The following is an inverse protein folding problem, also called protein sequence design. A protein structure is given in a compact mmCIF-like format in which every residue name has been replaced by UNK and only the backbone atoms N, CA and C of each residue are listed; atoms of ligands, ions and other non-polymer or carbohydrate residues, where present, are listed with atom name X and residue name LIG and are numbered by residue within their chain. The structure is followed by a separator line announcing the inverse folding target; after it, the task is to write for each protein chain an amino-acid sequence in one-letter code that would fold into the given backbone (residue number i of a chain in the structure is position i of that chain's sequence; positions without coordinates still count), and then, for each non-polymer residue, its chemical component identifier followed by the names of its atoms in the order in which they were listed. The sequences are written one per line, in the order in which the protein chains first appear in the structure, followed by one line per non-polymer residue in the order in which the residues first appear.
data_IF_710804735510
#
_entry.id   IF_710804735510
#
_cell.length_a   1.000
_cell.length_b   1.000
_cell.length_c   1.000
_cell.angle_alpha   90.00
_cell.angle_beta   90.00
_cell.angle_gamma   90.00
#
_symmetry.space_group_name_H-M   'P 1'
#
loop_
_entity.id
_entity.type
_entity.pdbx_description
1 polymer ?
#
# COMPACT_ATOMS: atom_id res chain seq x y z
N UNK A 1 3.51 -10.32 4.91
CA UNK A 1 1.94 -9.62 4.36
C UNK A 1 2.18 -8.35 3.59
N UNK A 2 3.44 -7.12 4.30
CA UNK A 2 3.43 -5.92 3.48
C UNK A 2 4.39 -6.62 2.04
N UNK A 3 5.17 -7.22 2.32
CA UNK A 3 5.83 -7.63 1.01
C UNK A 3 5.32 -8.18 -0.30
N UNK A 4 3.99 -8.63 0.24
CA UNK A 4 2.81 -9.04 -1.10
C UNK A 4 2.33 -7.62 -1.57
N UNK A 5 2.23 -7.17 -0.42
CA UNK A 5 1.32 -5.64 -0.62
C UNK A 5 1.95 -4.80 -1.88
N UNK A 6 2.96 -4.88 -1.08
CA UNK A 6 4.64 -3.82 -1.64
C UNK A 6 4.36 -4.59 -3.85
N UNK A 7 4.47 -5.74 -3.99
CA UNK A 7 4.81 -6.31 -5.11
C UNK A 7 3.23 -6.08 -5.88
N UNK A 8 2.08 -5.94 -5.50
CA UNK A 8 0.81 -5.99 -5.79
C UNK A 8 0.71 -4.67 -5.61
N UNK A 9 1.12 -2.88 -5.24
CA UNK A 9 1.40 -2.09 -5.08
C UNK A 9 2.20 -1.62 -7.03
N UNK A 10 3.38 -2.46 -6.63
CA UNK A 10 4.56 -1.59 -7.79
C UNK A 10 3.61 -2.31 -8.89
N UNK A 11 2.86 -3.16 -9.38
CA UNK A 11 1.69 -4.31 -9.89
C UNK A 11 0.51 -3.04 -10.71
N UNK A 12 0.45 -2.92 -9.99
CA UNK A 12 -1.14 -1.72 -9.69
C UNK A 12 -0.65 -0.50 -10.72
N UNK A 13 0.52 0.23 -9.86
CA UNK A 13 1.07 1.80 -10.29
C UNK A 13 1.66 1.12 -12.30
N UNK A 14 2.41 -0.21 -12.42
CA UNK A 14 3.03 -0.37 -13.77
C UNK A 14 1.49 -0.32 -14.98
N UNK A 15 0.82 -0.89 -14.21
CA UNK A 15 -0.83 -1.63 -14.74
C UNK A 15 -1.07 -0.14 -15.26
N UNK A 16 -0.93 1.00 -14.50
CA UNK A 16 -1.50 2.45 -15.12
C UNK A 16 -0.80 3.07 -15.94
N UNK A 17 0.73 2.92 -15.53
CA UNK A 17 1.22 3.93 -16.32
C UNK A 17 1.45 3.03 -17.68
N UNK A 18 1.05 1.73 -17.96
CA UNK A 18 1.11 1.02 -19.02
C UNK A 18 -0.14 1.41 -20.22
N UNK A 19 -1.46 1.99 -19.00
CA UNK A 19 -2.83 1.85 -19.91
C UNK A 19 -3.29 -0.01 -20.05
N UNK A 20 -2.61 -0.83 -19.12
CA UNK A 20 -3.33 -1.63 -19.01
C UNK A 20 -4.85 -2.07 -18.50
N UNK A 21 -5.02 -0.72 -17.49
CA UNK A 21 -6.11 -0.97 -16.09
C UNK A 21 -6.31 -2.00 -14.74
N UNK A 22 -6.72 -1.06 -13.90
CA UNK A 22 -6.55 -1.99 -12.87
C UNK A 22 -6.99 -3.23 -12.40
N UNK A 23 -8.63 -3.39 -13.69
CA UNK A 23 -9.81 -4.15 -13.43
C UNK A 23 -8.43 -5.54 -14.33
N UNK A 24 -8.05 -5.44 -14.93
CA UNK A 24 -7.11 -6.34 -15.83
C UNK A 24 -6.18 -7.17 -14.37
N UNK A 25 -5.62 -6.86 -13.98
CA UNK A 25 -4.53 -6.85 -13.02
C UNK A 25 -5.52 -7.46 -11.56
N UNK A 26 -6.54 -6.77 -10.83
CA UNK A 26 -7.19 -7.60 -10.09
C UNK A 26 -7.73 -8.65 -10.39
N UNK A 27 -8.35 -8.59 -11.34
CA UNK A 27 -9.11 -10.18 -12.07
C UNK A 27 -8.11 -11.32 -12.26
N UNK A 28 -6.37 -11.00 -12.64
CA UNK A 28 -5.44 -12.14 -13.08
C UNK A 28 -5.15 -12.61 -11.11
N UNK A 29 -5.14 -11.46 -10.06
CA UNK A 29 -4.57 -11.68 -8.95
C UNK A 29 -5.68 -12.62 -8.64
N UNK A 30 -7.15 -12.63 -8.42
CA UNK A 30 -8.52 -13.00 -8.17
C UNK A 30 -8.31 -14.19 -8.80
N UNK A 31 -7.59 -14.67 -10.30
CA UNK A 31 -8.18 -16.02 -10.43
C UNK A 31 -6.91 -17.19 -10.47
N UNK A 32 -5.32 -16.14 -10.33
CA UNK A 32 -4.41 -16.92 -9.90
C UNK A 32 -3.56 -16.82 -8.66
N UNK A 33 -3.72 -16.19 -7.98
CA UNK A 33 -3.09 -15.88 -6.78
C UNK A 33 -3.87 -15.77 -5.89
N UNK A 34 -4.91 -15.73 -5.83
CA UNK A 34 -6.07 -16.23 -4.45
C UNK A 34 -6.20 -14.90 -3.72
N UNK A 35 -7.36 -15.65 -2.81
CA UNK A 35 -8.02 -14.66 -1.69
C UNK A 35 -7.35 -13.06 -1.25
N UNK A 36 -5.87 -13.38 -0.79
CA UNK A 36 -5.10 -12.70 -0.13
C UNK A 36 -4.77 -11.34 -1.17
N UNK A 37 -4.00 -11.86 -2.55
CA UNK A 37 -3.76 -10.92 -2.87
C UNK A 37 -4.65 -10.48 -4.01
N UNK A 38 -5.92 -10.82 -4.34
CA UNK A 38 -6.98 -10.10 -4.44
C UNK A 38 -7.46 -9.16 -3.47
N UNK A 39 -7.46 -9.19 -2.22
CA UNK A 39 -8.36 -8.57 -1.23
C UNK A 39 -6.93 -7.26 -1.17
N UNK A 40 -5.75 -7.42 -0.87
CA UNK A 40 -5.03 -6.19 -1.05
C UNK A 40 -5.25 -5.65 -2.48
N UNK A 41 -5.28 -5.97 -3.69
CA UNK A 41 -5.31 -5.25 -4.79
C UNK A 41 -6.83 -4.52 -4.66
N UNK A 42 -8.04 -5.19 -4.17
CA UNK A 42 -9.04 -4.43 -4.17
C UNK A 42 -8.72 -2.70 -3.00
N UNK A 43 -8.34 -2.83 -2.04
CA UNK A 43 -7.72 -1.88 -0.86
C UNK A 43 -7.00 -0.69 -1.80
N UNK A 44 -5.91 -1.06 -2.61
CA UNK A 44 -5.58 0.05 -3.45
C UNK A 44 -6.39 0.36 -4.20
N UNK A 45 -7.18 -0.56 -5.71
CA UNK A 45 -8.33 0.12 -6.43
C UNK A 45 -9.34 0.57 -6.13
N UNK A 46 -10.17 0.84 -4.64
CA UNK A 46 -11.17 1.24 -4.34
C UNK A 46 -11.02 2.25 -2.85
N UNK A 47 -9.34 2.65 -3.10
CA UNK A 47 -9.28 3.82 -2.34
C UNK A 47 -9.14 3.79 -0.50
N UNK A 48 -9.25 2.20 -0.27
CA UNK A 48 -8.90 1.77 1.48
C UNK A 48 -8.08 1.97 1.74
N UNK A 49 -6.70 2.35 0.72
CA UNK A 49 -4.73 2.88 1.23
C UNK A 49 -5.85 4.30 1.66
N UNK A 50 -6.33 4.62 1.60
CA UNK A 50 -6.19 6.48 2.03
C UNK A 50 -8.06 6.69 2.28
N UNK A 51 -8.61 5.61 3.45
CA UNK A 51 -9.89 5.84 3.87
C UNK A 51 -10.75 7.84 3.62
N UNK A 52 -11.55 7.39 3.52
CA UNK A 52 -12.55 8.61 3.63
C UNK A 52 -12.72 9.75 4.64
N UNK A 53 -12.73 10.74 4.90
CA UNK A 53 -12.49 12.14 5.74
C UNK A 53 -14.17 11.34 6.92
N UNK A 54 -13.24 11.01 7.82
CA UNK A 54 -14.07 10.42 9.16
C UNK A 54 -14.11 9.06 9.06
N UNK A 55 -13.49 8.26 8.36
CA UNK A 55 -13.54 6.65 8.65
C UNK A 55 -12.42 6.41 9.11
N UNK A 56 -12.08 5.04 9.11
CA UNK A 56 -10.98 4.53 10.08
C UNK A 56 -10.92 3.13 8.60
N UNK A 57 -9.52 3.17 8.89
CA UNK A 57 -8.47 2.15 7.92
C UNK A 57 -8.91 0.64 8.42
N UNK A 58 -9.23 0.22 7.31
CA UNK A 58 -9.19 -2.03 7.64
C UNK A 58 -8.27 -2.18 8.57
N UNK A 59 -6.66 -1.58 8.58
CA UNK A 59 -5.88 -2.20 8.68
C UNK A 59 -4.57 -0.97 9.22
N UNK A 60 -4.74 -0.28 10.62
CA UNK A 60 -4.20 0.70 10.88
C UNK A 60 -2.24 1.05 10.33
N UNK A 61 -1.95 1.84 9.73
CA UNK A 61 -0.70 2.37 9.43
C UNK A 61 0.25 1.84 10.58
N UNK A 62 -0.17 2.67 11.89
CA UNK A 62 0.80 2.60 12.82
C UNK A 62 0.59 1.06 13.45
N UNK A 63 0.19 0.57 13.53
CA UNK A 63 0.12 -1.25 13.78
C UNK A 63 1.08 -1.61 12.87
N UNK A 64 0.87 -1.85 11.56
CA UNK A 64 1.36 -2.18 10.78
C UNK A 64 3.22 -1.95 10.48
N UNK A 65 2.99 -0.31 11.09
CA UNK A 65 4.74 0.21 11.10
C UNK A 65 5.54 -0.58 12.24
N UNK A 66 4.99 -0.91 13.43
CA UNK A 66 5.05 -1.35 14.74
C UNK A 66 5.13 -2.82 13.81
N UNK A 67 4.59 -3.80 13.51
CA UNK A 67 4.92 -5.03 12.95
C UNK A 67 6.05 -5.40 12.62
N UNK A 68 5.46 -4.95 11.30
CA UNK A 68 6.80 -4.71 10.05
C UNK A 68 7.76 -4.66 10.53
N UNK A 69 8.49 -3.28 11.67
CA UNK A 69 9.12 -2.84 11.81
C UNK A 69 9.72 -4.50 13.09
N UNK A 70 9.22 -4.89 13.94
CA UNK A 70 9.50 -6.02 14.56
C UNK A 70 10.07 -7.19 13.71
N UNK A 71 9.06 -7.50 13.17
CA UNK A 71 9.36 -8.74 12.08
C UNK A 71 11.07 -8.08 11.54
N UNK A 72 10.76 -7.16 10.92
CA UNK A 72 12.63 -6.82 10.45
C UNK A 72 13.45 -7.00 11.19
N UNK A 73 13.21 -6.16 12.60
CA UNK A 73 14.74 -6.27 13.02
C UNK A 73 14.82 -7.84 13.96
N UNK A 74 13.43 -8.38 14.13
CA UNK A 74 13.59 -10.14 14.23
C UNK A 74 14.78 -10.69 13.65
N UNK A 75 14.53 -10.69 11.72
CA UNK A 75 15.54 -11.61 10.93
C UNK A 75 16.52 -10.76 10.94
N UNK A 76 16.40 -9.50 11.65
CA UNK A 76 18.49 -9.16 11.61
C UNK A 76 18.94 -9.59 12.66
N UNK A 77 18.68 -9.57 13.50
CA UNK A 77 19.01 -10.24 14.65
C UNK A 77 19.02 -11.89 14.18
N UNK A 78 18.53 -12.44 13.83
CA UNK A 78 18.86 -14.12 13.11
C UNK A 78 19.66 -13.92 11.87
N UNK A 79 20.21 -12.98 11.81
CA UNK A 79 21.21 -13.02 10.41
C UNK A 79 21.06 -12.90 9.25
N UNK A 80 19.09 -13.05 9.01
CA UNK A 80 18.55 -13.01 7.78
C UNK A 80 17.93 -11.45 7.20
N UNK A 81 18.09 -11.45 5.72
CA UNK A 81 17.54 -9.69 6.04
C UNK A 81 16.30 -9.95 4.74
N UNK A 82 15.50 -9.60 5.23
CA UNK A 82 14.20 -9.45 4.42
C UNK A 82 14.19 -8.40 3.44
N UNK A 83 14.83 -8.31 2.17
CA UNK A 83 15.11 -7.09 1.39
C UNK A 83 14.11 -6.32 0.82
N UNK A 84 12.61 -7.41 0.48
CA UNK A 84 11.28 -6.79 0.71
C UNK A 84 10.32 -6.49 1.22
N UNK A 85 10.88 -6.65 2.59
CA UNK A 85 10.19 -6.18 3.85
C UNK A 85 10.61 -5.14 4.54
N UNK A 86 11.96 -5.23 3.82
CA UNK A 86 13.40 -3.55 4.22
C UNK A 86 12.60 -2.51 3.54
N UNK A 87 12.12 -2.74 1.84
CA UNK A 87 11.27 -1.85 1.15
C UNK A 87 10.05 -1.19 1.68
N UNK A 88 9.29 -2.22 2.35
CA UNK A 88 7.97 -2.13 2.38
C UNK A 88 7.24 -1.38 3.53
N UNK A 89 8.82 -1.56 4.57
CA UNK A 89 8.61 -1.02 6.04
C UNK A 89 9.28 0.47 5.33
N UNK A 90 9.86 1.09 4.37
CA UNK A 90 10.68 2.20 4.67
C UNK A 90 9.41 3.10 3.51
N UNK A 91 8.50 2.11 2.52
CA UNK A 91 7.30 2.96 2.62
C UNK A 91 6.24 3.05 3.03
N UNK A 92 6.31 2.23 4.32
CA UNK A 92 5.24 2.77 5.24
C UNK A 92 5.97 3.96 6.02
N UNK A 93 6.84 4.04 6.81
CA UNK A 93 7.62 5.31 6.90
C UNK A 93 6.67 6.26 5.96
N UNK A 94 7.30 6.27 4.81
CA UNK A 94 6.81 7.92 4.02
C UNK A 94 5.45 7.81 3.97
N UNK A 95 4.79 6.25 3.92
CA UNK A 95 3.07 6.81 4.26
C UNK A 95 2.88 7.56 5.69
N UNK A 96 3.27 7.10 6.07
CA UNK A 96 2.86 8.00 7.59
C UNK A 96 3.82 9.48 7.76
N UNK A 97 4.93 9.59 7.13
CA UNK A 97 5.18 10.91 7.10
C UNK A 97 4.58 11.89 5.80
N UNK A 98 3.54 11.28 5.09
CA UNK A 98 2.67 11.98 3.94
C UNK A 98 1.08 12.16 5.48
N UNK A 99 0.96 11.11 5.93
CA UNK A 99 -0.48 11.39 6.79
C UNK A 99 -0.12 12.70 8.06
N UNK A 100 1.38 12.69 7.99
CA UNK A 100 1.54 13.60 9.16
C UNK A 100 1.61 15.29 8.50
N UNK A 101 2.24 15.33 7.28
CA UNK A 101 2.45 16.43 6.11
C UNK A 101 0.78 16.66 5.93
N UNK A 102 -0.11 15.94 6.16
CA UNK A 102 -1.56 16.05 5.42
C UNK A 102 -2.49 16.17 6.54
N UNK A 103 -2.42 16.70 7.94
CA UNK A 103 -3.31 16.75 8.54
C UNK A 103 -3.34 15.41 9.81
N UNK A 104 -2.67 14.58 9.71
CA UNK A 104 -2.85 13.24 10.83
C UNK A 104 -3.68 12.42 9.82
N UNK A 105 -4.12 12.64 8.96
CA UNK A 105 -5.11 11.74 8.20
C UNK A 105 -4.31 10.24 8.18
N UNK A 106 -6.28 9.15 8.67
CA UNK A 106 -5.96 8.35 9.06
C UNK A 106 -5.79 7.40 8.03
N UNK A 107 -4.58 5.99 7.81
CA UNK A 107 -4.07 5.71 6.56
C UNK A 107 -4.18 4.19 6.59
N UNK A 108 -4.46 3.87 5.63
CA UNK A 108 -4.77 1.81 5.97
C UNK A 108 -3.28 1.69 5.62
N UNK A 109 -2.73 -0.17 6.40
CA UNK A 109 -1.90 -0.18 6.02
C UNK A 109 -1.16 -0.86 4.36
N UNK A 110 -1.81 -0.90 3.74
CA UNK A 110 -1.87 -0.98 2.26
C UNK A 110 -1.20 0.78 1.60
N UNK A 111 -1.28 1.77 2.49
CA UNK A 111 -1.03 3.20 1.96
C UNK A 111 0.66 3.42 1.87
N UNK A 112 1.47 2.08 1.82
CA UNK A 112 2.64 2.36 0.69
C UNK A 112 2.26 2.15 -0.64
N UNK A 113 1.22 2.20 -0.96
CA UNK A 113 0.58 2.32 -2.77
C UNK A 113 0.66 3.08 -3.21
N UNK A 114 0.27 4.09 -2.13
CA UNK A 114 1.00 5.79 -2.32
C UNK A 114 1.75 6.36 -2.68
N UNK A 115 3.13 5.88 -2.19
CA UNK A 115 4.43 6.27 -1.88
C UNK A 115 4.88 5.56 -2.92
N UNK A 116 4.57 4.01 -3.45
CA UNK A 116 5.04 3.84 -5.08
C UNK A 116 4.32 4.38 -5.88
N UNK A 117 3.09 5.01 -5.79
CA UNK A 117 2.66 5.73 -7.14
C UNK A 117 3.52 7.37 -6.95
N UNK A 118 3.86 7.96 -5.99
CA UNK A 118 4.63 8.92 -6.17
C UNK A 118 6.16 8.94 -6.78
N UNK A 119 6.84 7.70 -6.29
CA UNK A 119 8.51 7.56 -7.22
C UNK A 119 7.95 7.22 -8.53
N UNK A 120 7.18 6.78 -9.02
CA UNK A 120 6.51 6.44 -10.39
C UNK A 120 5.95 8.16 -11.12
N UNK A 121 6.05 8.55 -9.89
CA UNK A 121 5.49 10.39 -11.06
C UNK A 121 4.23 10.59 -10.42
N UNK A 122 3.56 9.44 -9.98
CA UNK A 122 1.96 10.12 -9.74
C UNK A 122 2.05 10.78 -8.53
N UNK A 123 0.16 11.37 -8.32
CA UNK A 123 -0.23 12.07 -7.10
C UNK A 123 -0.33 10.72 -6.03
N UNK A 124 -0.32 10.61 -4.68
CA UNK A 124 -0.22 9.93 -3.67
C UNK A 124 -1.52 9.26 -3.85
N UNK A 125 -2.68 10.07 -3.86
CA UNK A 125 -4.33 10.04 -4.29
C UNK A 125 -4.39 9.33 -5.71
N UNK A 126 -5.27 8.45 -6.01
CA UNK A 126 -5.87 8.34 -7.15
C UNK A 126 -6.66 9.30 -7.33
N UNK A 127 -7.11 9.22 -8.75
CA UNK A 127 -8.27 9.71 -8.98
C UNK A 127 -9.60 9.80 -8.50
N UNK A 128 -10.08 8.62 -8.05
CA UNK A 128 -10.73 8.15 -7.21
C UNK A 128 -10.89 8.77 -5.93
N UNK A 129 -9.38 8.35 -5.38
CA UNK A 129 -9.75 9.46 -3.43
C UNK A 129 -9.63 10.51 -4.23
N UNK A 130 -9.19 11.43 -5.16
CA UNK A 130 -9.87 12.55 -5.27
C UNK A 130 -10.68 13.18 -5.23
N UNK A 131 -11.87 12.57 -6.14
CA UNK A 131 -12.77 12.55 -6.99
C UNK A 131 -13.94 12.47 -4.99
N UNK A 132 -13.48 11.66 -4.59
CA UNK A 132 -14.59 11.17 -2.86
C UNK A 132 -14.08 12.12 -2.33
N UNK A 133 -12.95 12.87 -2.20
CA UNK A 133 -12.80 13.62 -1.06
C UNK A 133 -12.79 15.14 -1.31
N UNK A 134 -13.45 15.43 -2.48
CA UNK A 134 -14.13 16.68 -3.28
C UNK A 134 -15.19 17.25 -1.96
#
# INVERSE_FOLDING_TARGET
MAGLMEIIAEAHVFAEKTGLGADVLERLLELNFGTVAHSDSVRMTTGVYMPGKGETPWSDLNLALKDVGHGVESAKQAGVSLKVGNTALEHLKRAKAYSDENGQRPLDSSSLYGIVRQDSGLDFRTEYVKKRDQ
#
